data_IF_774783569428
#
_entry.id   IF_774783569428
#
_cell.length_a   1.000
_cell.length_b   1.000
_cell.length_c   1.000
_cell.angle_alpha   90.00
_cell.angle_beta   90.00
_cell.angle_gamma   90.00
#
_symmetry.space_group_name_H-M   'P 1'
#
loop_
_entity.id
_entity.type
_entity.pdbx_description
1 polymer ?
#
# COMPACT_ATOMS: atom_id res chain seq x y z
N UNK A 1 -15.27 -1.09 3.04
CA UNK A 1 -15.86 0.13 3.10
C UNK A 1 -14.90 0.57 3.50
N UNK A 2 -15.04 2.19 3.07
CA UNK A 2 -14.30 3.45 3.58
C UNK A 2 -14.75 4.48 3.94
N UNK A 3 -15.58 4.68 4.80
CA UNK A 3 -16.75 5.21 5.06
C UNK A 3 -16.08 5.58 6.48
N UNK A 4 -15.45 6.91 6.85
CA UNK A 4 -15.51 7.24 7.99
C UNK A 4 -16.80 7.54 9.25
N UNK A 5 -17.04 7.42 10.11
CA UNK A 5 -18.34 7.82 10.81
C UNK A 5 -17.84 7.27 12.44
N UNK A 6 -17.08 8.60 12.75
CA UNK A 6 -16.69 8.81 14.12
C UNK A 6 -16.88 10.41 14.45
N UNK A 7 -17.23 10.02 15.96
CA UNK A 7 -17.47 11.18 16.92
C UNK A 7 -16.20 11.71 17.39
N UNK A 8 -15.17 12.78 17.03
CA UNK A 8 -14.01 13.18 17.73
C UNK A 8 -14.56 14.36 18.80
N UNK A 9 -14.03 14.12 19.96
CA UNK A 9 -14.25 15.14 20.94
C UNK A 9 -12.83 16.10 20.81
N UNK A 10 -12.86 17.35 20.49
CA UNK A 10 -11.82 17.91 20.95
C UNK A 10 -11.64 18.78 21.86
N UNK A 11 -10.70 19.11 22.25
CA UNK A 11 -10.53 19.85 23.60
C UNK A 11 -9.68 21.37 22.96
N UNK A 12 -10.50 22.30 22.00
CA UNK A 12 -9.98 23.59 22.15
C UNK A 12 -8.96 24.27 23.08
N UNK A 13 -8.32 25.14 22.96
CA UNK A 13 -7.91 25.94 23.49
C UNK A 13 -8.36 27.43 22.96
N UNK A 14 -8.74 28.36 24.32
CA UNK A 14 -9.92 29.77 24.50
C UNK A 14 -8.78 30.32 23.36
N UNK A 15 -7.61 30.60 23.20
CA UNK A 15 -7.02 31.60 22.60
C UNK A 15 -7.06 30.89 21.13
N UNK A 16 -7.58 29.87 20.78
CA UNK A 16 -7.45 30.01 19.36
C UNK A 16 -8.95 30.39 18.77
N UNK A 17 -10.03 30.69 19.45
CA UNK A 17 -11.24 30.77 19.37
C UNK A 17 -11.50 32.66 19.64
N UNK A 18 -11.65 33.21 18.46
CA UNK A 18 -11.92 34.62 18.36
C UNK A 18 -12.82 35.82 19.27
N UNK A 19 -11.36 36.25 20.17
CA UNK A 19 -12.06 36.96 21.16
C UNK A 19 -13.50 37.18 21.24
N UNK A 20 -13.87 37.61 20.53
CA UNK A 20 -15.49 38.03 20.73
C UNK A 20 -16.17 36.84 20.87
N UNK A 21 -16.26 35.72 20.02
CA UNK A 21 -17.06 34.39 20.86
C UNK A 21 -16.30 34.19 21.86
N UNK A 22 -14.97 34.47 22.38
CA UNK A 22 -14.76 34.04 23.84
C UNK A 22 -15.49 34.73 25.11
N UNK A 23 -15.70 35.82 24.93
CA UNK A 23 -16.64 36.69 25.66
C UNK A 23 -17.50 36.53 25.67
N UNK A 24 -18.37 35.97 24.37
CA UNK A 24 -19.71 35.63 24.80
C UNK A 24 -20.26 34.47 25.48
N UNK A 25 -19.58 33.59 24.82
CA UNK A 25 -19.03 32.25 25.85
C UNK A 25 -19.09 32.22 27.36
N UNK A 26 -18.26 33.32 27.35
CA UNK A 26 -17.97 33.54 29.24
C UNK A 26 -18.83 33.71 29.78
N UNK A 27 -19.67 35.10 28.77
CA UNK A 27 -20.80 35.49 29.68
C UNK A 27 -21.71 34.69 29.47
N UNK A 28 -22.29 33.70 28.36
CA UNK A 28 -23.27 32.68 27.93
C UNK A 28 -22.83 31.66 29.38
N UNK A 29 -21.91 31.55 30.17
CA UNK A 29 -22.08 29.58 31.08
C UNK A 29 -22.17 30.98 32.12
N UNK A 30 -21.58 31.61 32.42
CA UNK A 30 -21.94 32.44 33.47
C UNK A 30 -23.54 32.43 34.17
N UNK A 31 -23.99 32.49 32.97
CA UNK A 31 -25.67 32.85 32.76
C UNK A 31 -26.48 31.65 33.56
N UNK A 32 -25.93 30.91 32.99
CA UNK A 32 -26.66 29.16 33.35
C UNK A 32 -25.70 28.89 34.69
N UNK A 33 -25.12 29.80 35.36
CA UNK A 33 -24.47 28.81 36.81
C UNK A 33 -23.13 28.39 36.32
N UNK A 34 -22.78 28.48 35.27
CA UNK A 34 -21.57 27.03 35.21
C UNK A 34 -20.24 28.40 35.00
N UNK A 35 -19.45 28.11 36.45
CA UNK A 35 -18.15 28.63 36.20
C UNK A 35 -17.01 28.02 35.31
N UNK A 36 -16.96 28.69 34.76
CA UNK A 36 -16.17 29.13 33.47
C UNK A 36 -14.77 29.25 33.74
N UNK A 37 -14.93 29.41 35.00
CA UNK A 37 -12.94 30.28 35.34
C UNK A 37 -11.90 29.88 35.74
N UNK A 38 -12.01 27.87 35.18
CA UNK A 38 -11.04 27.25 35.39
C UNK A 38 -10.96 26.22 34.02
N UNK A 39 -10.99 26.16 33.09
CA UNK A 39 -10.88 25.72 31.87
C UNK A 39 -10.25 26.41 31.00
N UNK A 40 -8.80 26.08 30.31
CA UNK A 40 -8.68 26.64 29.24
C UNK A 40 -8.83 26.34 27.77
N UNK A 41 -9.60 25.30 27.59
CA UNK A 41 -10.07 24.17 26.48
C UNK A 41 -11.47 24.30 26.60
N UNK A 42 -12.21 24.09 25.17
CA UNK A 42 -13.45 24.09 25.33
C UNK A 42 -14.04 22.86 24.81
N UNK A 43 -14.61 21.95 25.12
CA UNK A 43 -14.55 20.29 24.37
C UNK A 43 -15.91 20.77 23.41
N UNK A 44 -15.31 20.52 21.94
CA UNK A 44 -16.23 20.40 21.01
C UNK A 44 -16.48 18.53 20.50
N UNK A 45 -17.68 18.75 20.43
CA UNK A 45 -18.03 17.20 19.64
C UNK A 45 -17.54 17.46 18.09
N UNK A 46 -16.79 16.82 17.14
CA UNK A 46 -16.86 16.70 15.85
C UNK A 46 -17.39 15.55 15.31
N UNK A 47 -18.64 15.40 14.84
CA UNK A 47 -19.44 14.26 13.29
C UNK A 47 -18.15 14.53 12.59
N UNK A 48 -17.46 13.41 12.31
CA UNK A 48 -16.67 13.28 10.90
C UNK A 48 -17.11 12.11 10.34
N UNK A 49 -17.91 12.60 9.07
CA UNK A 49 -18.26 11.50 8.22
C UNK A 49 -17.99 11.61 6.89
N UNK A 50 -18.26 10.59 5.90
CA UNK A 50 -17.65 10.76 4.67
C UNK A 50 -17.04 9.50 4.42
N UNK A 51 -15.43 9.81 3.51
CA UNK A 51 -14.76 8.73 2.99
C UNK A 51 -13.32 9.32 3.35
N UNK A 52 -12.32 8.73 3.49
CA UNK A 52 -10.94 8.95 3.97
C UNK A 52 -10.88 9.85 3.27
N UNK A 53 -10.86 9.78 1.81
CA UNK A 53 -10.58 10.78 0.35
C UNK A 53 -11.26 12.13 0.75
N UNK A 54 -12.68 11.83 1.19
CA UNK A 54 -14.03 13.36 1.18
C UNK A 54 -14.75 12.64 2.80
N UNK A 55 -13.80 13.97 3.61
CA UNK A 55 -14.22 13.83 5.02
C UNK A 55 -15.16 15.04 4.79
N UNK A 56 -16.23 14.08 5.58
CA UNK A 56 -17.82 15.63 5.98
C UNK A 56 -17.46 16.08 7.56
N UNK A 57 -16.92 17.28 7.84
CA UNK A 57 -16.46 17.92 8.97
C UNK A 57 -18.06 18.42 9.41
N UNK A 58 -18.54 18.10 10.73
CA UNK A 58 -19.87 18.75 11.45
C UNK A 58 -19.95 18.93 12.89
N UNK A 59 -19.28 20.26 13.15
CA UNK A 59 -19.41 20.21 14.23
C UNK A 59 -20.40 20.29 15.15
N UNK A 60 -20.99 19.76 15.91
CA UNK A 60 -21.82 19.82 17.28
C UNK A 60 -21.68 21.12 18.15
N UNK A 61 -22.49 22.35 18.24
CA UNK A 61 -22.48 22.88 19.65
C UNK A 61 -23.66 23.01 20.14
N UNK A 62 -23.54 22.91 21.67
CA UNK A 62 -24.43 23.58 22.18
C UNK A 62 -24.54 24.88 22.73
N UNK A 63 -24.69 25.65 21.61
CA UNK A 63 -24.61 27.30 21.76
C UNK A 63 -26.36 27.36 22.08
N UNK A 64 -26.84 28.18 22.89
CA UNK A 64 -28.25 29.15 22.80
C UNK A 64 -28.77 29.87 21.18
N UNK A 65 -29.26 30.06 21.28
CA UNK A 65 -30.04 30.67 19.96
C UNK A 65 -29.79 32.26 19.90
N UNK A 66 -28.07 32.88 20.05
CA UNK A 66 -27.83 33.40 20.08
C UNK A 66 -26.81 34.00 19.10
N UNK A 67 -26.78 34.82 18.09
CA UNK A 67 -25.86 35.34 16.95
C UNK A 67 -25.20 34.36 16.07
N UNK A 68 -25.88 34.62 14.77
CA UNK A 68 -25.38 33.94 13.70
C UNK A 68 -23.93 34.10 13.15
N UNK A 69 -23.74 35.13 13.54
CA UNK A 69 -22.24 35.87 12.71
C UNK A 69 -21.19 34.90 13.77
N UNK A 70 -21.34 35.03 14.97
CA UNK A 70 -20.13 34.25 16.27
C UNK A 70 -20.51 32.87 16.24
N UNK A 71 -21.62 31.89 15.59
CA UNK A 71 -21.97 30.84 15.05
C UNK A 71 -20.71 30.45 13.99
N UNK A 72 -21.04 31.22 12.81
CA UNK A 72 -20.05 31.23 11.44
C UNK A 72 -18.70 31.14 11.68
N UNK A 73 -18.16 32.60 12.77
CA UNK A 73 -16.74 32.11 12.97
C UNK A 73 -16.12 31.27 13.61
N UNK A 74 -16.75 30.65 14.82
CA UNK A 74 -16.31 29.24 15.44
C UNK A 74 -16.67 28.40 14.26
N UNK A 75 -17.52 28.38 13.38
CA UNK A 75 -18.27 26.77 12.33
C UNK A 75 -16.47 26.85 12.02
N UNK A 76 -16.32 27.96 11.06
CA UNK A 76 -15.23 27.93 10.43
C UNK A 76 -13.81 27.54 10.85
N UNK A 77 -13.31 28.47 11.83
CA UNK A 77 -11.87 27.82 12.38
C UNK A 77 -12.14 26.47 13.08
N UNK A 78 -13.04 25.52 13.77
CA UNK A 78 -12.97 24.63 14.01
C UNK A 78 -12.65 23.61 12.79
N UNK A 79 -13.71 24.13 11.38
CA UNK A 79 -13.86 23.37 10.28
C UNK A 79 -12.10 23.34 9.46
N UNK A 80 -11.27 24.34 9.75
CA UNK A 80 -9.87 24.64 9.34
C UNK A 80 -9.25 23.88 10.72
N UNK A 81 -8.85 23.55 11.77
CA UNK A 81 -8.42 22.71 12.41
C UNK A 81 -8.25 21.11 11.99
N UNK A 82 -9.54 21.18 12.27
CA UNK A 82 -9.87 19.90 12.02
C UNK A 82 -9.87 19.40 11.04
N UNK A 83 -9.32 19.89 10.07
CA UNK A 83 -9.23 19.74 8.61
C UNK A 83 -7.48 19.82 8.57
N UNK A 84 -6.72 20.74 9.06
CA UNK A 84 -5.40 20.41 9.42
C UNK A 84 -4.85 19.21 10.08
N UNK A 85 -5.77 18.90 10.92
CA UNK A 85 -5.40 17.45 11.91
C UNK A 85 -5.50 16.13 10.65
N UNK A 86 -6.08 16.10 10.34
CA UNK A 86 -7.13 15.36 9.39
C UNK A 86 -6.32 15.56 8.44
N UNK A 87 -6.08 15.84 7.71
CA UNK A 87 -4.46 16.09 6.69
C UNK A 87 -3.58 15.64 7.16
N UNK A 88 -2.82 16.21 8.45
CA UNK A 88 -2.16 15.24 8.73
C UNK A 88 -1.60 13.82 9.04
N UNK A 89 -3.05 13.48 9.29
CA UNK A 89 -3.05 11.93 9.72
C UNK A 89 -3.65 11.37 8.30
N UNK A 90 -4.11 12.03 7.55
CA UNK A 90 -3.91 11.56 6.14
C UNK A 90 -2.65 11.29 5.53
N UNK A 91 -1.95 12.61 5.51
CA UNK A 91 -0.64 12.25 4.89
C UNK A 91 0.51 11.17 6.05
N UNK A 92 0.25 11.19 7.11
CA UNK A 92 0.77 9.83 7.56
C UNK A 92 0.37 8.27 7.82
N UNK A 93 -0.80 8.36 7.07
CA UNK A 93 -1.36 7.30 6.55
C UNK A 93 -1.16 6.66 5.56
N UNK A 94 -0.91 8.21 4.37
CA UNK A 94 -0.40 7.74 3.12
C UNK A 94 1.52 7.27 2.97
N UNK A 95 1.98 7.63 3.90
CA UNK A 95 3.37 7.46 4.46
C UNK A 95 3.18 6.07 4.53
N UNK A 96 2.45 5.56 5.55
CA UNK A 96 3.12 4.18 6.34
C UNK A 96 2.12 3.34 5.07
N UNK A 97 0.72 3.70 4.39
CA UNK A 97 0.49 3.00 2.92
C UNK A 97 1.48 2.77 1.91
N UNK A 98 2.39 3.82 1.51
CA UNK A 98 3.37 3.51 0.62
C UNK A 98 4.29 2.71 1.34
N UNK A 99 5.17 2.93 2.16
CA UNK A 99 6.08 2.20 3.14
C UNK A 99 5.71 0.81 2.93
N UNK A 100 4.56 -0.02 3.36
CA UNK A 100 4.27 -1.37 3.23
C UNK A 100 3.91 -1.68 1.93
N UNK A 101 3.28 -0.99 1.12
CA UNK A 101 3.18 -0.94 -0.72
C UNK A 101 4.56 -1.33 -1.11
N UNK A 102 5.69 -0.64 -0.88
CA UNK A 102 6.92 -0.51 -1.61
C UNK A 102 7.74 -2.08 -0.86
N UNK A 103 7.17 -2.28 0.51
CA UNK A 103 7.79 -3.82 1.29
C UNK A 103 7.47 -4.65 0.28
N UNK A 104 6.17 -5.03 0.24
CA UNK A 104 5.27 -5.98 -0.61
C UNK A 104 6.04 -6.27 -2.19
N UNK A 105 6.28 -5.46 -2.27
CA UNK A 105 6.81 -5.16 -3.85
C UNK A 105 8.33 -5.62 -4.01
N UNK A 106 8.92 -5.09 -2.95
CA UNK A 106 10.40 -5.73 -2.74
C UNK A 106 10.75 -7.34 -2.34
N UNK A 107 9.59 -7.86 -1.52
CA UNK A 107 9.70 -8.85 -1.69
C UNK A 107 9.07 -9.96 -2.32
N UNK A 108 8.21 -9.53 -3.12
CA UNK A 108 7.36 -10.29 -4.28
C UNK A 108 8.81 -9.99 -5.54
N UNK A 109 9.74 -8.74 -5.74
CA UNK A 109 10.85 -9.54 -6.30
C UNK A 109 11.83 -9.66 -6.07
N UNK A 110 12.40 -10.36 -4.70
CA UNK A 110 13.22 -10.98 -3.92
C UNK A 110 12.28 -12.66 -4.40
N UNK A 111 11.17 -12.73 -4.16
CA UNK A 111 10.97 -13.99 -4.66
C UNK A 111 10.88 -14.57 -5.67
N UNK A 112 10.65 -13.62 -6.77
CA UNK A 112 11.09 -13.45 -8.44
C UNK A 112 12.18 -14.06 -8.77
N UNK A 113 13.16 -13.43 -8.26
CA UNK A 113 14.55 -13.57 -8.41
C UNK A 113 15.07 -15.01 -7.69
N UNK A 114 14.64 -15.57 -6.85
CA UNK A 114 14.91 -17.00 -6.52
C UNK A 114 14.05 -17.77 -7.58
N UNK A 115 12.65 -17.84 -7.98
CA UNK A 115 11.94 -18.63 -8.93
C UNK A 115 12.94 -18.42 -10.29
N UNK A 116 13.09 -17.26 -10.47
CA UNK A 116 14.04 -17.40 -11.89
C UNK A 116 15.69 -18.36 -11.91
N UNK A 117 16.00 -18.02 -10.66
CA UNK A 117 17.31 -18.37 -10.29
C UNK A 117 16.97 -19.88 -9.81
N UNK A 118 16.24 -20.37 -9.63
CA UNK A 118 15.78 -22.04 -9.69
C UNK A 118 15.39 -22.44 -10.86
N UNK A 119 14.43 -21.76 -11.93
CA UNK A 119 14.43 -21.91 -12.75
C UNK A 119 15.38 -22.47 -14.02
N UNK A 120 16.35 -21.42 -14.18
CA UNK A 120 18.30 -21.14 -14.64
C UNK A 120 18.85 -22.69 -14.16
N UNK A 121 18.92 -22.77 -13.07
CA UNK A 121 19.75 -23.95 -12.60
C UNK A 121 18.65 -25.38 -13.08
N UNK A 122 17.56 -25.41 -12.90
CA UNK A 122 16.66 -26.60 -13.62
C UNK A 122 17.16 -27.10 -14.90
N UNK A 123 16.82 -25.86 -15.47
CA UNK A 123 17.19 -25.44 -17.33
C UNK A 123 18.82 -26.22 -17.62
N UNK A 124 19.77 -25.42 -16.72
CA UNK A 124 20.70 -25.84 -17.19
C UNK A 124 21.50 -27.42 -16.82
N UNK A 125 20.33 -27.98 -15.76
CA UNK A 125 20.57 -29.37 -15.38
C UNK A 125 19.86 -30.13 -16.64
N UNK A 126 19.53 -29.67 -17.21
CA UNK A 126 18.68 -30.30 -18.29
C UNK A 126 19.71 -30.43 -19.77
N UNK A 127 19.88 -29.29 -20.07
CA UNK A 127 21.14 -29.13 -20.93
C UNK A 127 22.17 -29.61 -20.81
N UNK A 128 22.83 -29.90 -19.49
CA UNK A 128 23.72 -30.80 -18.88
C UNK A 128 24.28 -32.17 -19.43
N UNK A 129 22.79 -32.81 -18.61
CA UNK A 129 22.08 -33.88 -18.64
C UNK A 129 22.05 -34.35 -20.62
N UNK A 130 21.34 -33.69 -21.23
CA UNK A 130 20.88 -33.54 -22.42
C UNK A 130 22.74 -33.98 -23.39
N UNK A 131 23.19 -33.27 -23.36
CA UNK A 131 24.39 -33.10 -24.00
C UNK A 131 25.93 -33.80 -23.11
N UNK A 132 25.34 -34.36 -22.12
CA UNK A 132 26.20 -35.70 -21.86
C UNK A 132 26.21 -36.89 -22.33
N UNK A 133 24.37 -37.09 -22.93
CA UNK A 133 23.72 -38.24 -23.57
C UNK A 133 24.24 -37.98 -24.40
N UNK A 134 24.02 -37.27 -25.45
CA UNK A 134 24.43 -37.05 -26.85
C UNK A 134 25.96 -37.56 -27.15
N UNK A 135 26.77 -37.02 -26.07
CA UNK A 135 28.24 -37.07 -26.64
C UNK A 135 28.61 -38.53 -25.89
N UNK A 136 28.05 -39.06 -24.91
CA UNK A 136 27.67 -40.70 -25.21
C UNK A 136 27.32 -41.50 -26.75
N UNK A 137 26.71 -40.84 -26.70
CA UNK A 137 25.73 -41.68 -28.06
C UNK A 137 26.74 -41.57 -29.25
N UNK A 138 27.61 -40.60 -29.17
CA UNK A 138 28.46 -40.27 -30.40
C UNK A 138 30.30 -41.09 -29.97
N UNK A 139 30.19 -41.09 -29.04
CA UNK A 139 31.43 -41.61 -28.37
C UNK A 139 31.63 -43.08 -28.04
N UNK A 140 30.54 -43.68 -28.16
CA UNK A 140 29.93 -45.12 -27.84
C UNK A 140 30.08 -46.13 -29.06
N UNK A 141 30.45 -45.36 -30.20
CA UNK A 141 30.46 -45.78 -31.82
C UNK A 141 31.88 -45.69 -32.32
N UNK A 142 32.52 -47.27 -32.41
CA UNK A 142 33.71 -47.23 -32.93
C UNK A 142 34.38 -47.24 -34.24
N UNK A 143 33.54 -46.88 -35.23
CA UNK A 143 33.97 -46.34 -36.62
C UNK A 143 33.64 -45.41 -36.91
N UNK A 144 34.61 -44.14 -37.34
CA UNK A 144 33.79 -43.00 -38.31
C UNK A 144 32.17 -43.01 -38.81
N UNK A 145 32.48 -43.93 -39.69
CA UNK A 145 30.99 -44.07 -40.33
C UNK A 145 30.38 -44.52 -39.15
N UNK A 146 30.24 -45.16 -38.16
CA UNK A 146 28.79 -45.36 -37.04
C UNK A 146 28.77 -43.84 -36.11
N UNK A 147 29.59 -42.90 -36.11
CA UNK A 147 29.77 -41.65 -35.46
C UNK A 147 28.92 -40.89 -36.12
N UNK A 148 29.29 -40.74 -37.82
CA UNK A 148 28.36 -40.35 -38.45
C UNK A 148 26.86 -40.61 -38.05
N UNK A 149 26.72 -41.80 -38.54
CA UNK A 149 25.19 -41.97 -38.03
C UNK A 149 24.78 -41.89 -37.17
N UNK A 150 25.73 -41.45 -35.61
CA UNK A 150 25.00 -41.30 -34.32
C UNK A 150 24.93 -39.78 -34.63
N UNK A 151 25.67 -39.01 -34.74
CA UNK A 151 25.39 -37.45 -35.08
C UNK A 151 23.87 -36.96 -35.02
N UNK A 152 22.95 -36.90 -36.01
CA UNK A 152 21.97 -36.63 -36.23
C UNK A 152 21.01 -37.12 -34.81
N UNK A 153 21.40 -38.42 -34.03
CA UNK A 153 20.27 -38.43 -33.30
C UNK A 153 20.96 -37.84 -32.09
N UNK A 154 22.31 -37.67 -31.81
CA UNK A 154 23.21 -36.97 -31.11
C UNK A 154 22.22 -35.58 -31.37
N UNK A 155 21.80 -35.03 -32.20
CA UNK A 155 22.06 -33.31 -32.77
C UNK A 155 20.58 -33.32 -32.04
N UNK A 156 19.60 -34.42 -32.09
CA UNK A 156 18.29 -34.37 -31.89
C UNK A 156 17.64 -34.25 -30.41
N UNK A 157 18.81 -35.47 -29.82
CA UNK A 157 18.73 -35.21 -28.28
C UNK A 157 19.70 -34.08 -27.56
N UNK A 158 20.30 -32.94 -28.15
CA UNK A 158 20.80 -32.10 -27.79
C UNK A 158 19.66 -30.88 -27.84
N UNK A 159 19.00 -30.94 -29.35
CA UNK A 159 17.70 -30.14 -29.89
C UNK A 159 16.63 -29.72 -28.76
N UNK A 160 15.83 -31.11 -28.22
CA UNK A 160 15.13 -31.51 -27.32
C UNK A 160 15.23 -31.14 -25.79
N UNK A 161 16.95 -30.90 -25.39
CA UNK A 161 17.25 -30.89 -24.04
C UNK A 161 17.25 -29.59 -23.89
N UNK A 162 17.66 -28.54 -25.20
CA UNK A 162 17.34 -26.67 -25.15
C UNK A 162 15.71 -26.53 -25.18
N UNK A 163 15.05 -27.44 -26.06
CA UNK A 163 13.38 -27.31 -25.97
C UNK A 163 12.96 -27.18 -24.42
N UNK A 164 13.05 -28.81 -23.92
CA UNK A 164 12.63 -28.62 -22.08
C UNK A 164 13.56 -27.56 -21.51
N UNK A 165 14.62 -27.25 -21.55
CA UNK A 165 15.53 -26.21 -21.32
C UNK A 165 14.79 -24.49 -21.07
N UNK A 166 14.28 -24.43 -22.22
CA UNK A 166 14.11 -23.15 -22.59
C UNK A 166 12.42 -22.55 -21.76
N UNK A 167 11.71 -23.89 -21.77
CA UNK A 167 10.37 -24.52 -21.50
C UNK A 167 10.47 -24.10 -20.23
N UNK A 168 11.31 -24.81 -19.75
CA UNK A 168 11.54 -24.39 -17.98
C UNK A 168 11.69 -22.83 -17.63
N UNK A 169 12.68 -22.09 -18.06
CA UNK A 169 13.09 -20.91 -18.38
C UNK A 169 11.69 -20.13 -18.28
N UNK A 170 11.25 -20.20 -19.27
CA UNK A 170 10.09 -19.61 -19.82
C UNK A 170 8.95 -19.38 -18.68
N UNK A 171 8.98 -20.93 -18.23
CA UNK A 171 7.48 -21.16 -17.25
C UNK A 171 8.14 -20.43 -16.01
N UNK A 172 9.38 -20.29 -15.28
CA UNK A 172 10.22 -19.54 -14.51
C UNK A 172 9.62 -18.15 -14.47
N UNK A 173 10.22 -17.68 -15.59
CA UNK A 173 10.03 -16.16 -15.63
C UNK A 173 8.36 -16.14 -15.60
N UNK A 174 7.75 -16.66 -16.65
CA UNK A 174 6.07 -16.64 -16.23
C UNK A 174 5.39 -16.49 -14.73
N UNK A 175 6.08 -17.01 -13.62
CA UNK A 175 5.44 -17.16 -12.21
C UNK A 175 6.15 -16.15 -11.63
N UNK A 176 7.44 -15.85 -11.99
CA UNK A 176 8.16 -14.69 -11.67
C UNK A 176 7.37 -13.69 -11.41
N UNK A 177 7.15 -13.28 -13.28
CA UNK A 177 5.95 -12.17 -13.76
C UNK A 177 4.64 -12.01 -12.68
N UNK A 178 4.18 -13.26 -12.61
CA UNK A 178 2.85 -12.96 -12.01
C UNK A 178 3.13 -12.73 -10.53
N UNK A 179 3.90 -13.27 -9.49
CA UNK A 179 3.66 -12.75 -8.31
C UNK A 179 4.70 -11.10 -8.39
N UNK A 180 5.22 -10.94 -8.86
CA UNK A 180 5.66 -8.97 -9.19
C UNK A 180 4.01 -8.43 -9.60
N UNK A 181 3.39 -8.92 -10.45
CA UNK A 181 2.22 -8.32 -10.61
C UNK A 181 0.48 -8.43 -9.52
N UNK A 182 1.14 -9.60 -8.84
CA UNK A 182 0.23 -9.75 -8.36
C UNK A 182 0.40 -8.53 -6.99
N UNK A 183 2.15 -8.21 -6.92
CA UNK A 183 2.35 -7.32 -5.36
C UNK A 183 1.92 -6.08 -5.84
N UNK A 184 2.16 -5.49 -6.87
CA UNK A 184 1.71 -4.02 -7.87
C UNK A 184 0.19 -4.43 -7.17
N UNK A 185 -0.05 -5.14 -7.49
CA UNK A 185 -2.15 -4.93 -7.21
C UNK A 185 -2.38 -5.37 -6.01
N UNK A 186 -1.68 -5.79 -5.09
CA UNK A 186 -1.62 -5.75 -3.36
C UNK A 186 -1.20 -4.22 -3.42
N UNK A 187 -0.34 -3.69 -3.68
CA UNK A 187 0.53 -2.68 -3.49
C UNK A 187 -0.35 -1.32 -3.78
N UNK A 188 -1.36 -1.23 -5.06
CA UNK A 188 -1.92 -0.46 -5.98
C UNK A 188 -3.35 -0.22 -5.29
N UNK A 189 -3.79 -1.43 -4.09
CA UNK A 189 -5.05 -1.11 -3.28
C UNK A 189 -4.87 -0.40 -1.80
N UNK A 190 -3.57 -0.17 -1.21
CA UNK A 190 -3.24 0.15 -0.43
C UNK A 190 -2.71 2.00 -0.35
N UNK A 191 -2.49 2.66 -1.42
CA UNK A 191 -2.83 3.76 -2.46
C UNK A 191 -3.97 4.11 -2.24
#
# INVERSE_FOLDING_TARGET
DQSLDYLISVAMPRTGIAKAATDNLSALASSQGINMAQGSNINVDLIVGGTFIDPKITPKFKLAESDKTVKEQAVQMVKEKAKEEISKAKDDAKQVASEQAAKIIKEAEAEAAKIKAAGKKSADAVRKEANANADKLVSNAKNPIAKKAAEPAAKKLRDEGEQKAQKIENEANNNANKVIEEAKKKAAQLK
#
